data_IF_223711758293
#
_entry.id   IF_223711758293
#
_cell.length_a   1.000
_cell.length_b   1.000
_cell.length_c   1.000
_cell.angle_alpha   90.00
_cell.angle_beta   90.00
_cell.angle_gamma   90.00
#
_symmetry.space_group_name_H-M   'P 1'
#
loop_
_entity.id
_entity.type
_entity.pdbx_description
1 polymer ?
#
# COMPACT_ATOMS: atom_id res chain seq x y z
N UNK A 1 2.69 1.86 7.13
CA UNK A 1 1.48 0.83 6.47
C UNK A 1 1.97 -1.04 6.67
N UNK A 2 2.87 -1.40 6.01
CA UNK A 2 3.52 -2.49 5.59
C UNK A 2 3.96 -3.07 7.07
N UNK A 3 4.46 -2.29 8.23
CA UNK A 3 4.89 -2.33 9.56
C UNK A 3 3.80 -3.65 10.01
N UNK A 4 2.61 -3.08 10.06
CA UNK A 4 1.07 -3.57 10.68
C UNK A 4 1.15 -5.03 9.38
N UNK A 5 1.34 -4.75 8.68
CA UNK A 5 1.42 -6.20 7.49
C UNK A 5 2.27 -7.50 8.28
N UNK A 6 3.63 -6.40 8.34
CA UNK A 6 4.44 -7.81 8.59
C UNK A 6 4.35 -8.24 10.61
N UNK A 7 4.09 -7.34 11.06
CA UNK A 7 3.31 -8.15 12.98
C UNK A 7 2.43 -9.04 12.28
N UNK A 8 1.31 -8.88 11.69
CA UNK A 8 0.18 -10.01 11.23
C UNK A 8 0.48 -11.00 10.82
N UNK A 9 1.49 -10.99 9.86
CA UNK A 9 2.22 -11.94 9.05
C UNK A 9 2.91 -12.82 10.13
N UNK A 10 3.63 -12.15 10.54
CA UNK A 10 4.61 -13.14 12.16
C UNK A 10 4.12 -13.63 13.48
N UNK A 11 2.50 -12.45 13.29
CA UNK A 11 1.79 -12.92 14.50
C UNK A 11 0.74 -14.67 13.87
N UNK A 12 0.53 -14.09 12.47
CA UNK A 12 -0.01 -15.72 12.42
C UNK A 12 0.54 -16.43 11.84
N UNK A 13 2.08 -16.47 11.59
CA UNK A 13 2.85 -17.54 11.01
C UNK A 13 3.46 -17.33 9.64
N UNK A 14 2.44 -16.50 8.15
CA UNK A 14 2.40 -16.94 7.37
C UNK A 14 3.80 -16.36 6.59
N UNK A 15 4.47 -17.53 6.38
CA UNK A 15 5.41 -17.35 5.76
C UNK A 15 5.97 -17.15 4.24
N UNK A 16 4.52 -17.14 3.60
CA UNK A 16 4.71 -17.03 1.95
C UNK A 16 3.20 -16.14 1.73
N UNK A 17 3.39 -15.53 0.80
CA UNK A 17 1.95 -14.71 0.25
C UNK A 17 1.60 -15.41 -0.53
N UNK A 18 0.53 -15.20 -0.93
CA UNK A 18 -0.23 -15.76 -2.36
C UNK A 18 -0.82 -14.53 -3.23
N UNK A 19 0.05 -14.14 -4.17
CA UNK A 19 0.23 -12.94 -4.96
C UNK A 19 -0.38 -13.46 -6.52
N UNK A 20 -1.73 -12.98 -7.07
CA UNK A 20 -2.04 -13.07 -8.87
C UNK A 20 -0.60 -12.66 -9.37
N UNK A 21 -0.33 -13.43 -10.54
CA UNK A 21 0.41 -12.97 -11.45
C UNK A 21 0.01 -11.29 -12.33
N UNK A 22 -1.30 -11.34 -11.82
CA UNK A 22 -2.30 -10.30 -13.05
C UNK A 22 -2.55 -8.76 -12.01
N UNK A 23 -1.95 -9.30 -10.53
CA UNK A 23 -2.27 -8.11 -9.48
C UNK A 23 -0.54 -7.98 -9.01
N UNK A 24 -0.08 -6.97 -9.71
CA UNK A 24 1.37 -6.56 -9.19
C UNK A 24 1.59 -4.99 -8.73
N UNK A 25 2.81 -5.23 -7.75
CA UNK A 25 2.70 -4.02 -7.47
C UNK A 25 3.31 -3.44 -7.72
N UNK A 26 4.37 -2.96 -8.52
CA UNK A 26 4.71 -2.47 -9.77
C UNK A 26 3.59 -1.91 -11.37
N UNK A 27 3.21 -0.48 -11.16
CA UNK A 27 2.61 -0.62 -12.09
C UNK A 27 3.28 -0.14 -13.93
N UNK A 28 4.69 -0.06 -13.55
CA UNK A 28 5.36 -0.34 -15.05
C UNK A 28 5.80 -1.72 -15.14
N UNK A 29 6.22 -2.63 -14.29
CA UNK A 29 6.76 -4.01 -14.44
C UNK A 29 6.23 -5.13 -14.04
N UNK A 30 5.47 -5.55 -14.83
CA UNK A 30 4.27 -6.99 -14.13
C UNK A 30 5.73 -8.17 -13.55
N UNK A 31 6.89 -8.40 -14.19
CA UNK A 31 7.65 -9.29 -13.74
C UNK A 31 8.85 -8.83 -12.36
N UNK A 32 8.94 -7.39 -12.48
CA UNK A 32 9.49 -7.07 -11.22
C UNK A 32 9.29 -7.68 -9.96
N UNK A 33 8.79 -8.30 -9.23
CA UNK A 33 8.80 -9.53 -8.64
C UNK A 33 9.23 -10.65 -8.73
N UNK A 34 9.41 -11.27 -9.87
CA UNK A 34 10.08 -12.18 -10.16
C UNK A 34 11.41 -11.88 -10.73
N UNK A 35 11.90 -10.77 -10.91
CA UNK A 35 13.43 -10.42 -10.86
C UNK A 35 14.11 -9.74 -9.13
N UNK A 36 12.98 -9.40 -9.24
CA UNK A 36 13.60 -9.11 -7.51
C UNK A 36 13.66 -10.37 -6.90
N UNK A 37 13.15 -11.45 -7.10
CA UNK A 37 13.62 -13.12 -6.22
C UNK A 37 14.78 -13.69 -7.05
N UNK A 38 15.58 -13.39 -7.90
CA UNK A 38 16.61 -13.70 -8.65
C UNK A 38 17.83 -12.93 -7.54
N UNK A 39 17.23 -11.42 -7.24
CA UNK A 39 18.97 -10.65 -6.92
C UNK A 39 18.22 -10.61 -5.17
N UNK A 40 17.55 -11.53 -4.81
CA UNK A 40 17.07 -11.61 -2.95
C UNK A 40 17.89 -12.54 -2.28
N UNK A 41 18.73 -11.95 -1.67
CA UNK A 41 19.93 -12.27 -1.10
C UNK A 41 19.51 -12.68 0.99
N UNK A 42 18.08 -12.28 1.19
CA UNK A 42 17.21 -12.69 2.42
C UNK A 42 17.33 -14.19 3.04
N UNK A 43 16.66 -14.03 4.12
CA UNK A 43 16.92 -15.53 4.95
C UNK A 43 16.17 -16.39 3.69
N UNK A 44 16.76 -17.86 3.34
CA UNK A 44 16.51 -18.81 2.88
C UNK A 44 15.36 -19.32 3.51
N UNK A 45 14.08 -19.25 3.42
CA UNK A 45 12.85 -19.85 4.24
C UNK A 45 13.24 -21.57 4.29
N UNK A 46 12.93 -22.07 5.42
CA UNK A 46 13.19 -23.30 6.06
C UNK A 46 11.86 -24.20 5.26
N UNK A 47 11.76 -24.39 3.79
CA UNK A 47 10.86 -25.49 3.44
C UNK A 47 11.19 -26.68 4.26
N UNK A 48 10.37 -27.38 5.08
CA UNK A 48 10.48 -28.00 6.18
C UNK A 48 11.05 -29.43 5.28
N UNK A 49 11.08 -29.53 4.21
CA UNK A 49 12.34 -30.59 3.18
C UNK A 49 13.03 -30.12 3.25
N UNK A 50 13.88 -30.92 3.94
CA UNK A 50 15.31 -31.04 4.05
C UNK A 50 16.36 -32.00 2.28
N UNK A 51 15.31 -31.47 1.00
CA UNK A 51 16.19 -31.65 -0.01
C UNK A 51 16.57 -30.34 -0.10
N UNK A 52 18.07 -29.95 0.05
CA UNK A 52 18.78 -28.84 -0.93
C UNK A 52 18.84 -29.35 -2.13
N UNK A 53 18.01 -28.42 -3.17
CA UNK A 53 18.57 -28.65 -4.53
C UNK A 53 19.93 -27.83 -4.26
N UNK A 54 20.61 -28.27 -4.38
CA UNK A 54 22.83 -27.61 -4.33
C UNK A 54 22.89 -27.52 -5.90
N UNK A 55 21.89 -26.58 -6.55
CA UNK A 55 22.42 -26.13 -7.66
C UNK A 55 20.88 -24.68 -8.70
N UNK A 56 19.94 -24.71 -7.95
CA UNK A 56 19.06 -23.46 -8.83
C UNK A 56 18.72 -22.24 -7.64
N UNK A 57 20.24 -21.58 -7.78
CA UNK A 57 20.14 -20.11 -7.24
C UNK A 57 19.08 -19.37 -8.04
N UNK A 58 17.95 -18.78 -7.41
CA UNK A 58 17.11 -17.67 -7.71
C UNK A 58 15.79 -18.10 -7.08
N UNK A 59 15.27 -19.10 -7.15
CA UNK A 59 13.75 -19.37 -7.14
C UNK A 59 13.11 -20.25 -5.52
N UNK A 60 14.04 -20.07 -4.43
CA UNK A 60 14.20 -20.32 -3.16
C UNK A 60 13.14 -19.80 -2.52
N UNK A 61 12.99 -18.42 -2.91
CA UNK A 61 12.17 -17.74 -1.65
C UNK A 61 10.78 -17.31 -2.45
N UNK A 62 10.13 -18.83 -3.69
CA UNK A 62 8.80 -19.13 -4.33
C UNK A 62 8.15 -20.49 -3.55
N UNK A 63 7.15 -20.46 -3.03
CA UNK A 63 6.94 -22.09 -2.61
C UNK A 63 6.18 -22.57 -3.90
N UNK A 64 7.11 -23.30 -4.09
CA UNK A 64 6.41 -24.34 -4.84
C UNK A 64 4.44 -24.96 -4.46
N UNK A 65 3.61 -24.73 -5.00
CA UNK A 65 1.87 -25.32 -4.48
C UNK A 65 1.67 -26.45 -5.42
N UNK A 66 3.09 -27.52 -4.53
CA UNK A 66 2.46 -28.97 -5.13
C UNK A 66 1.13 -29.28 -4.20
N UNK A 67 0.72 -29.89 -4.59
CA UNK A 67 -0.60 -30.90 -3.77
C UNK A 67 -1.59 -30.28 -3.65
N UNK A 68 -1.69 -28.99 -3.32
CA UNK A 68 -2.79 -28.20 -2.64
C UNK A 68 -4.55 -28.63 -3.38
N UNK A 69 -5.11 -29.23 -2.75
CA UNK A 69 -6.48 -29.88 -3.38
C UNK A 69 -7.22 -27.88 -3.61
N UNK A 70 -6.63 -27.44 -4.88
CA UNK A 70 -7.43 -26.48 -5.25
C UNK A 70 -9.07 -26.48 -5.64
N UNK A 71 -9.97 -25.84 -5.05
CA UNK A 71 -10.99 -25.89 -5.55
C UNK A 71 -11.21 -24.65 -6.65
N UNK A 72 -11.95 -24.94 -7.96
CA UNK A 72 -12.18 -24.61 -9.29
C UNK A 72 -11.97 -22.82 -9.10
N UNK A 73 -11.88 -22.16 -8.25
CA UNK A 73 -11.69 -20.86 -8.03
C UNK A 73 -10.36 -20.73 -7.42
N UNK A 74 -9.75 -21.39 -6.98
CA UNK A 74 -8.19 -20.94 -6.71
C UNK A 74 -7.25 -21.48 -7.60
N UNK A 75 -7.49 -22.26 -9.14
CA UNK A 75 -7.01 -22.23 -10.51
C UNK A 75 -6.91 -20.79 -11.25
N UNK A 76 -5.31 -20.56 -10.96
CA UNK A 76 -4.85 -19.16 -11.77
C UNK A 76 -3.02 -19.13 -11.23
N UNK A 77 -2.38 -18.55 -12.08
CA UNK A 77 -0.92 -18.54 -11.91
C UNK A 77 -0.85 -17.79 -10.72
N UNK A 78 -0.45 -18.01 -9.55
CA UNK A 78 -0.32 -17.46 -8.48
C UNK A 78 1.08 -17.82 -8.11
N UNK A 79 1.51 -16.33 -7.77
CA UNK A 79 3.07 -16.66 -7.16
C UNK A 79 3.10 -16.99 -6.14
N UNK A 80 4.01 -17.73 -4.94
CA UNK A 80 3.98 -17.52 -3.46
C UNK A 80 5.54 -17.43 -2.92
N UNK A 81 5.87 -15.55 -3.11
CA UNK A 81 6.55 -15.06 -2.52
C UNK A 81 6.63 -15.07 -1.32
N UNK A 82 8.05 -15.13 -0.46
CA UNK A 82 7.82 -15.20 1.13
C UNK A 82 8.02 -14.01 1.80
N UNK A 83 6.85 -14.10 2.78
CA UNK A 83 7.23 -12.43 3.15
C UNK A 83 7.84 -11.34 2.82
N UNK A 84 9.38 -11.84 3.38
CA UNK A 84 10.71 -11.04 3.74
C UNK A 84 11.21 -10.50 1.95
N UNK A 85 10.56 -12.01 1.02
CA UNK A 85 10.80 -10.91 -0.59
C UNK A 85 9.78 -10.00 -0.72
N UNK A 86 8.84 -10.12 -0.45
CA UNK A 86 7.71 -9.08 -0.52
C UNK A 86 7.79 -7.59 0.00
N UNK A 87 8.23 -8.11 1.28
CA UNK A 87 8.64 -7.00 1.59
C UNK A 87 9.49 -5.96 1.23
N UNK A 88 11.01 -6.75 0.69
CA UNK A 88 11.68 -6.11 -0.01
C UNK A 88 11.72 -5.41 -1.38
N UNK A 89 10.60 -6.01 -2.13
CA UNK A 89 10.36 -5.50 -3.21
C UNK A 89 9.46 -4.27 -2.83
N UNK A 90 8.57 -4.33 -2.35
CA UNK A 90 7.49 -3.35 -2.01
C UNK A 90 8.55 -1.86 -1.50
N UNK A 91 9.68 -2.38 -0.71
CA UNK A 91 10.77 -1.09 -0.43
C UNK A 91 11.17 -1.14 -1.93
N UNK A 92 12.16 -1.72 -2.33
CA UNK A 92 12.40 -1.57 -3.78
C UNK A 92 11.58 -0.46 -4.95
N UNK A 93 9.95 -1.02 -4.68
CA UNK A 93 9.15 0.34 -5.39
C UNK A 93 8.74 1.25 -4.97
N UNK A 94 9.02 1.27 -3.47
CA UNK A 94 8.75 3.04 -2.64
C UNK A 94 10.02 3.84 -3.02
N UNK A 95 11.31 3.05 -3.51
CA UNK A 95 12.24 4.08 -3.68
C UNK A 95 12.50 4.60 -5.13
N UNK A 96 11.94 2.93 -5.86
CA UNK A 96 12.61 3.57 -7.43
C UNK A 96 10.90 4.55 -7.63
N UNK A 97 9.66 4.62 -6.85
CA UNK A 97 8.93 5.97 -7.44
C UNK A 97 9.06 7.08 -5.90
N UNK A 98 9.99 7.25 -5.15
CA UNK A 98 10.41 7.91 -4.51
C UNK A 98 9.41 8.45 -3.61
N UNK A 99 8.68 7.34 -3.23
CA UNK A 99 7.71 7.72 -2.42
C UNK A 99 8.32 7.72 -1.15
N UNK A 100 9.28 7.59 -0.65
CA UNK A 100 9.97 7.74 0.80
C UNK A 100 9.69 9.12 1.28
N UNK A 101 9.71 9.83 0.59
CA UNK A 101 9.83 11.69 0.60
C UNK A 101 8.11 12.23 1.11
N UNK A 102 7.27 11.24 0.57
CA UNK A 102 5.73 11.56 0.16
C UNK A 102 5.11 10.47 1.28
N UNK A 103 5.23 10.07 2.42
CA UNK A 103 4.69 9.07 2.39
C UNK A 103 5.15 9.68 4.41
N UNK A 104 3.93 10.32 4.95
CA UNK A 104 3.96 10.44 6.61
C UNK A 104 3.08 9.60 7.17
N UNK A 105 3.39 8.75 8.26
CA UNK A 105 3.34 8.07 9.34
C UNK A 105 1.99 8.79 10.02
N UNK A 106 0.62 8.53 10.31
CA UNK A 106 0.16 9.20 10.87
C UNK A 106 -1.34 8.51 10.80
N UNK A 107 -2.42 8.85 11.26
CA UNK A 107 -4.11 8.73 11.46
C UNK A 107 -4.83 10.11 10.93
N UNK A 108 -5.35 9.58 9.14
CA UNK A 108 -6.44 10.99 9.08
C UNK A 108 -7.48 10.71 10.65
N UNK A 109 -7.44 11.78 10.65
CA UNK A 109 -8.68 12.31 12.00
C UNK A 109 -9.92 12.71 11.19
N UNK A 110 -9.33 14.29 10.75
CA UNK A 110 -10.84 14.39 9.90
C UNK A 110 -10.66 15.19 8.18
N UNK A 111 -11.49 15.54 7.68
CA UNK A 111 -11.45 16.23 6.37
C UNK A 111 -12.35 17.31 6.28
N UNK A 112 -11.98 18.61 6.01
CA UNK A 112 -12.68 19.60 6.09
C UNK A 112 -12.52 20.46 4.26
N UNK A 113 -13.87 19.83 4.09
CA UNK A 113 -13.66 20.42 2.24
C UNK A 113 -13.89 22.25 2.29
N UNK A 114 -13.16 23.11 1.45
CA UNK A 114 -12.82 24.25 1.47
C UNK A 114 -14.78 24.81 1.54
N UNK A 115 -14.70 25.34 2.68
CA UNK A 115 -16.15 26.47 2.64
C UNK A 115 -15.80 27.49 1.95
N UNK A 116 -16.55 27.56 1.55
CA UNK A 116 -16.87 29.50 0.39
C UNK A 116 -16.19 30.01 -0.42
N UNK A 117 -16.04 29.86 -2.19
CA UNK A 117 -14.67 30.39 -2.64
C UNK A 117 -13.55 30.55 -2.96
N UNK A 118 -13.42 29.96 -1.88
CA UNK A 118 -11.71 29.33 -1.24
C UNK A 118 -11.12 28.74 -2.22
N UNK A 119 -9.63 28.54 -2.25
CA UNK A 119 -8.41 27.81 -3.17
C UNK A 119 -9.07 25.98 -3.50
N UNK A 120 -10.26 25.90 -3.35
CA UNK A 120 -11.17 24.29 -3.54
C UNK A 120 -10.22 23.24 -3.02
N UNK A 121 -8.80 23.62 -2.05
CA UNK A 121 -8.45 22.44 -1.15
C UNK A 121 -8.92 22.08 0.06
N UNK A 122 -8.73 20.98 -0.09
CA UNK A 122 -9.08 20.12 1.26
C UNK A 122 -8.14 19.80 2.72
N UNK A 123 -8.48 20.45 3.70
CA UNK A 123 -7.83 19.91 4.83
C UNK A 123 -8.04 18.78 5.09
N UNK A 124 -6.54 18.43 5.57
CA UNK A 124 -6.23 16.86 5.60
C UNK A 124 -6.26 17.25 7.15
N UNK A 125 -6.41 16.57 8.51
CA UNK A 125 -5.96 16.53 9.83
C UNK A 125 -5.56 15.48 10.02
N UNK A 126 -4.13 15.22 10.30
CA UNK A 126 -3.11 14.22 10.66
C UNK A 126 -3.03 14.02 11.83
N UNK A 127 -3.55 13.10 12.67
CA UNK A 127 -3.09 12.40 13.97
C UNK A 127 -1.38 12.14 13.83
N UNK A 128 -0.05 12.33 14.18
CA UNK A 128 1.18 12.07 14.00
C UNK A 128 1.49 10.87 14.98
N UNK A 129 0.60 10.72 16.41
CA UNK A 129 0.84 10.27 17.73
C UNK A 129 1.94 11.15 18.54
N UNK A 130 2.53 10.33 19.36
CA UNK A 130 2.98 10.79 20.39
C UNK A 130 4.74 9.76 20.00
N UNK A 131 5.10 10.31 18.67
CA UNK A 131 6.32 9.89 18.10
C UNK A 131 7.21 10.69 17.19
N UNK A 132 6.92 12.35 17.13
CA UNK A 132 8.16 12.66 16.51
C UNK A 132 9.97 12.32 17.18
N UNK A 133 10.19 12.72 16.60
CA UNK A 133 12.14 12.45 17.12
C UNK A 133 11.45 13.21 18.33
N UNK A 134 11.94 12.04 19.27
CA UNK A 134 12.77 12.57 20.79
C UNK A 134 13.25 13.87 21.40
N UNK A 135 12.24 14.52 21.40
CA UNK A 135 12.22 15.96 21.94
C UNK A 135 11.68 16.26 22.88
N UNK A 136 12.68 15.55 24.30
CA UNK A 136 11.82 15.94 25.90
C UNK A 136 10.45 15.79 26.08
N UNK A 137 10.41 14.74 26.52
CA UNK A 137 9.22 14.38 26.68
C UNK A 137 8.72 15.74 28.27
N UNK A 138 7.83 16.18 28.15
CA UNK A 138 6.95 17.08 28.78
C UNK A 138 6.00 16.42 29.11
N UNK A 139 5.55 15.79 30.77
CA UNK A 139 4.69 15.45 31.09
C UNK A 139 3.01 16.85 30.64
N UNK A 140 2.82 16.15 29.63
CA UNK A 140 1.43 17.35 28.98
C UNK A 140 1.32 17.06 27.64
N UNK A 141 2.34 15.95 27.08
CA UNK A 141 2.01 15.88 25.74
C UNK A 141 0.51 15.74 24.88
N UNK A 142 0.36 16.96 24.26
CA UNK A 142 -0.82 17.24 23.88
C UNK A 142 -0.58 16.73 22.32
N UNK A 143 -2.09 16.18 21.86
CA UNK A 143 -1.86 15.13 20.66
C UNK A 143 -1.61 16.26 19.51
N UNK A 144 -0.82 15.87 18.71
CA UNK A 144 -0.25 16.40 17.69
C UNK A 144 -0.70 16.34 16.50
N UNK A 145 -1.87 17.08 16.13
CA UNK A 145 -2.08 16.79 14.64
C UNK A 145 -1.86 17.85 13.71
N UNK A 146 -1.05 17.72 12.79
CA UNK A 146 -0.65 18.18 11.35
C UNK A 146 -1.59 18.33 10.39
N UNK A 147 -2.03 19.81 10.07
CA UNK A 147 -3.13 19.93 8.47
C UNK A 147 -2.14 19.89 7.83
N UNK A 148 -2.71 18.67 6.72
CA UNK A 148 -2.24 19.00 5.18
C UNK A 148 -3.06 19.05 3.94
N UNK A 149 -3.01 20.37 3.05
CA UNK A 149 -3.78 21.11 1.94
C UNK A 149 -3.59 19.86 0.84
N UNK A 150 -4.85 19.55 0.26
CA UNK A 150 -4.70 18.50 -1.17
C UNK A 150 -5.81 19.07 -1.80
N UNK A 151 -5.62 19.13 -3.13
CA UNK A 151 -6.84 19.61 -3.85
C UNK A 151 -7.66 18.19 -4.72
N UNK A 152 -7.13 17.08 -3.67
CA UNK A 152 -7.56 15.47 -4.09
C UNK A 152 -7.46 14.84 -3.29
N UNK A 153 -8.54 13.98 -2.28
CA UNK A 153 -7.70 13.12 -1.16
C UNK A 153 -8.41 11.97 -2.34
N UNK A 154 -7.58 10.57 -1.74
CA UNK A 154 -8.21 9.39 -2.61
C UNK A 154 -7.52 8.26 -1.44
N UNK A 155 -9.03 7.55 -0.51
CA UNK A 155 -8.78 6.45 0.04
C UNK A 155 -8.05 5.26 -0.67
N UNK A 156 -7.05 4.65 0.04
CA UNK A 156 -6.66 3.52 -0.29
C UNK A 156 -6.79 2.41 0.23
N UNK A 157 -8.16 2.55 1.65
CA UNK A 157 -8.05 1.63 2.80
C UNK A 157 -8.85 0.33 2.35
N UNK A 158 -9.19 -0.64 2.82
CA UNK A 158 -9.90 -1.97 2.55
C UNK A 158 -9.65 -2.70 1.84
N UNK A 159 -10.32 -3.60 1.20
CA UNK A 159 -10.16 -4.73 0.08
C UNK A 159 -10.98 -4.33 -1.52
N UNK A 160 -10.35 -4.72 -2.20
CA UNK A 160 -10.66 -4.07 -3.57
C UNK A 160 -12.29 -4.04 -3.95
N UNK A 161 -12.88 -5.37 -3.21
CA UNK A 161 -14.15 -5.73 -3.90
C UNK A 161 -14.97 -4.88 -2.81
N UNK A 162 -14.53 -4.51 -1.80
CA UNK A 162 -14.94 -3.49 -0.38
C UNK A 162 -14.36 -2.59 0.01
N UNK A 163 -15.04 -1.23 -0.36
CA UNK A 163 -14.06 -0.19 -0.11
C UNK A 163 -14.73 0.27 1.37
N UNK A 164 -13.80 0.44 2.05
CA UNK A 164 -14.17 1.14 3.65
C UNK A 164 -13.65 2.45 3.72
N UNK A 165 -14.95 3.15 3.78
CA UNK A 165 -15.14 4.64 3.93
C UNK A 165 -15.37 4.83 5.66
N UNK A 166 -14.22 5.82 6.23
CA UNK A 166 -14.40 6.04 7.63
C UNK A 166 -15.92 6.31 7.76
N UNK A 167 -16.90 7.04 8.56
CA UNK A 167 -18.12 7.45 8.38
C UNK A 167 -17.97 8.81 8.05
N UNK A 168 -16.82 9.70 8.99
CA UNK A 168 -16.56 10.79 8.78
C UNK A 168 -16.33 11.00 7.62
N UNK A 169 -16.05 10.19 6.68
CA UNK A 169 -15.10 10.53 5.68
C UNK A 169 -16.22 10.54 4.37
N UNK A 170 -17.35 9.46 4.39
CA UNK A 170 -19.02 10.21 3.95
C UNK A 170 -19.59 11.35 3.92
N UNK A 171 -19.43 11.58 5.46
CA UNK A 171 -20.02 13.37 5.44
C UNK A 171 -18.80 14.10 4.72
N UNK A 172 -17.73 14.23 5.06
CA UNK A 172 -16.87 14.85 4.24
C UNK A 172 -17.00 14.87 2.75
N UNK A 173 -17.51 13.92 2.33
CA UNK A 173 -17.13 13.62 0.79
C UNK A 173 -18.61 14.93 0.19
N UNK A 174 -20.15 14.11 1.25
CA UNK A 174 -20.81 14.95 0.85
C UNK A 174 -20.60 16.95 1.05
N UNK A 175 -20.15 17.14 2.09
CA UNK A 175 -20.27 18.58 2.44
C UNK A 175 -19.26 19.24 1.25
N UNK A 176 -18.77 18.92 0.56
CA UNK A 176 -17.46 18.87 -0.07
C UNK A 176 -18.37 19.24 -1.74
N UNK A 177 -19.62 18.38 -1.69
CA UNK A 177 -20.37 18.03 -2.91
C UNK A 177 -20.99 19.16 -2.95
N UNK A 178 -21.57 19.63 -1.49
CA UNK A 178 -22.45 20.84 -1.55
C UNK A 178 -21.56 22.03 -1.41
N UNK A 179 -20.27 22.52 -1.21
CA UNK A 179 -19.76 23.16 -1.21
C UNK A 179 -18.76 23.77 -2.80
N UNK A 180 -19.42 22.99 -3.65
CA UNK A 180 -19.47 23.10 -4.82
C UNK A 180 -17.93 22.74 -5.36
N UNK A 181 -17.04 22.14 -4.42
CA UNK A 181 -15.87 21.28 -5.20
C UNK A 181 -16.35 20.08 -5.83
N UNK A 182 -14.95 20.30 -7.30
CA UNK A 182 -15.29 19.25 -8.10
C UNK A 182 -15.77 18.03 -7.33
N UNK A 183 -16.78 17.42 -8.01
CA UNK A 183 -17.01 15.98 -7.37
C UNK A 183 -16.45 14.75 -7.63
N UNK A 184 -14.99 14.78 -8.01
CA UNK A 184 -13.85 14.02 -7.94
C UNK A 184 -12.75 14.24 -6.74
N UNK A 185 -12.64 15.63 -5.68
CA UNK A 185 -11.83 16.07 -4.98
C UNK A 185 -11.96 14.77 -3.95
N UNK A 186 -13.01 14.17 -3.11
CA UNK A 186 -12.68 12.71 -2.34
C UNK A 186 -13.15 11.82 -3.32
N UNK A 187 -12.24 10.96 -3.16
CA UNK A 187 -12.64 9.72 -4.04
C UNK A 187 -12.17 8.23 -3.29
N UNK A 188 -12.24 6.96 -3.83
CA UNK A 188 -12.06 5.79 -3.31
C UNK A 188 -11.07 5.53 -4.00
N UNK A 189 -10.16 4.65 -4.01
CA UNK A 189 -9.22 4.06 -5.38
C UNK A 189 -9.83 3.30 -6.04
N UNK A 190 -10.72 2.61 -4.95
CA UNK A 190 -11.59 1.39 -6.35
C UNK A 190 -12.68 2.42 -7.31
N UNK A 191 -12.64 3.26 -6.49
CA UNK A 191 -13.79 4.04 -7.90
C UNK A 191 -12.93 4.59 -9.10
N UNK A 192 -11.49 4.75 -8.66
CA UNK A 192 -10.43 5.05 -9.73
C UNK A 192 -10.22 4.17 -11.06
N UNK A 193 -10.16 2.10 -10.19
CA UNK A 193 -9.89 1.66 -11.33
C UNK A 193 -11.35 1.46 -12.08
N UNK A 194 -12.08 1.28 -11.47
CA UNK A 194 -13.24 0.84 -12.16
C UNK A 194 -14.12 1.96 -13.38
N UNK A 195 -13.64 3.32 -12.60
CA UNK A 195 -13.86 3.98 -14.06
C UNK A 195 -13.26 3.65 -15.54
N UNK A 196 -11.75 3.05 -15.00
CA UNK A 196 -10.66 2.94 -16.16
C UNK A 196 -10.09 4.12 -16.46
N UNK A 197 -9.88 5.35 -15.31
CA UNK A 197 -9.78 6.40 -15.17
C UNK A 197 -8.66 6.60 -14.65
N UNK A 198 -7.35 5.90 -14.38
CA UNK A 198 -5.93 5.02 -13.73
C UNK A 198 -5.44 4.64 -15.74
N UNK A 199 -5.43 5.52 -16.56
CA UNK A 199 -4.57 5.25 -17.36
C UNK A 199 -3.14 5.21 -16.31
N UNK A 200 -2.56 4.28 -16.40
CA UNK A 200 -0.76 3.99 -16.31
C UNK A 200 -0.48 4.74 -17.09
N UNK A 201 -0.43 5.99 -17.50
CA UNK A 201 0.56 6.82 -18.10
C UNK A 201 1.49 6.63 -17.07
N UNK A 202 2.68 5.74 -17.95
CA UNK A 202 4.12 5.82 -16.96
C UNK A 202 4.45 7.25 -17.31
N UNK A 203 5.06 7.26 -16.05
CA UNK A 203 5.94 8.37 -15.58
C UNK A 203 7.31 8.43 -16.75
N UNK A 204 6.62 8.92 -17.85
CA UNK A 204 7.67 9.74 -18.50
C UNK A 204 8.76 10.47 -17.73
N UNK A 205 9.74 9.63 -17.19
CA UNK A 205 10.80 9.45 -16.65
C UNK A 205 11.75 11.02 -17.75
N UNK A 206 11.52 12.08 -17.45
CA UNK A 206 11.90 13.28 -18.27
C UNK A 206 13.39 12.83 -17.78
N UNK A 207 14.50 12.66 -19.27
CA UNK A 207 15.84 12.53 -18.75
C UNK A 207 16.63 14.40 -18.94
N UNK A 208 17.05 14.43 -17.41
CA UNK A 208 17.38 15.35 -16.58
C UNK A 208 19.11 14.96 -17.19
#
# INVERSE_FOLDING_TARGET
FMARWQSAFDLLGIQHLRSTRFVHLDPADQDALTVASERFDGPALVSGDKQRDEGRGGFGHFMELKGLLRRKEFHGPYDAPSTALFHAHCEQIARRYRLEDSLARGTVVALRPPVGGGDGCIEVDVDVGEGGPEDDADEGSSRRVHTVRAERVVFAGGFAAAPRWPAWAAEAKEQAAQAGAPSCAITHAHDLFDAGRVATSALDAGET
#
